data_IF_004272081207
#
_entry.id   IF_004272081207
#
_cell.length_a   1.000
_cell.length_b   1.000
_cell.length_c   1.000
_cell.angle_alpha   90.00
_cell.angle_beta   90.00
_cell.angle_gamma   90.00
#
_symmetry.space_group_name_H-M   'P 1'
#
loop_
_entity.id
_entity.type
_entity.pdbx_description
1 polymer ?
#
# COMPACT_ATOMS: atom_id res chain seq x y z
N UNK A 1 35.68 -8.92 4.37
CA UNK A 1 35.13 -8.78 5.48
C UNK A 1 35.45 -7.16 5.77
N UNK A 2 34.22 -6.62 6.23
CA UNK A 2 34.06 -5.29 6.60
C UNK A 2 32.13 -4.85 6.58
N UNK A 3 31.88 -5.53 7.55
CA UNK A 3 30.42 -5.64 7.79
C UNK A 3 30.04 -4.67 8.60
N UNK A 4 29.24 -3.20 7.54
CA UNK A 4 29.61 -1.95 8.74
C UNK A 4 28.31 -1.55 9.63
N UNK A 5 28.75 -0.96 10.40
CA UNK A 5 28.30 -1.14 11.98
C UNK A 5 27.21 -0.09 12.17
N UNK A 6 27.00 -0.65 13.61
CA UNK A 6 25.55 0.26 14.56
C UNK A 6 26.24 1.36 14.84
N UNK A 7 26.75 2.29 14.84
CA UNK A 7 27.26 3.51 16.19
C UNK A 7 26.19 5.20 15.51
N UNK A 8 26.31 5.87 16.61
CA UNK A 8 25.60 7.31 16.54
C UNK A 8 26.48 7.93 16.04
N UNK A 9 27.75 7.90 16.02
CA UNK A 9 28.66 8.77 15.21
C UNK A 9 29.32 7.99 14.29
N UNK A 10 29.04 6.84 13.19
CA UNK A 10 30.41 6.71 11.69
C UNK A 10 30.47 8.46 10.77
N UNK A 11 31.02 7.68 9.74
CA UNK A 11 31.53 8.34 9.30
C UNK A 11 30.89 9.28 8.29
N UNK A 12 30.84 9.88 8.47
CA UNK A 12 29.19 10.94 7.33
C UNK A 12 29.80 10.70 5.94
N UNK A 13 29.63 9.60 4.69
CA UNK A 13 30.22 9.90 3.86
C UNK A 13 28.32 9.84 3.22
N UNK A 14 28.10 11.64 2.16
CA UNK A 14 26.59 11.59 1.84
C UNK A 14 26.47 10.77 0.80
N UNK A 15 26.83 9.63 0.26
CA UNK A 15 26.71 8.43 -0.53
C UNK A 15 25.94 8.12 -0.77
N UNK A 16 24.62 7.73 0.49
CA UNK A 16 23.14 7.20 0.49
C UNK A 16 22.22 7.82 -0.13
N UNK A 17 22.35 9.18 -0.07
CA UNK A 17 21.04 9.87 -0.38
C UNK A 17 21.42 10.22 -2.10
N UNK A 18 22.67 10.13 -2.69
CA UNK A 18 22.80 10.29 -4.06
C UNK A 18 22.44 8.42 -4.75
N UNK A 19 22.90 8.02 -4.33
CA UNK A 19 22.64 6.23 -4.57
C UNK A 19 21.18 6.00 -4.86
N UNK A 20 20.28 6.60 -3.94
CA UNK A 20 18.61 5.73 -4.05
C UNK A 20 18.32 7.54 -4.29
N UNK A 21 18.76 8.76 -4.88
CA UNK A 21 17.93 9.82 -5.65
C UNK A 21 16.96 10.26 -4.75
N UNK A 22 16.88 10.11 -3.49
CA UNK A 22 16.18 10.99 -2.24
C UNK A 22 16.55 12.45 -2.40
N UNK A 23 16.02 12.94 -3.23
CA UNK A 23 15.96 14.69 -3.01
C UNK A 23 15.47 15.32 -2.23
N UNK A 24 16.10 15.98 -1.30
CA UNK A 24 15.18 16.55 0.04
C UNK A 24 14.20 17.07 -0.62
N UNK A 25 13.80 17.99 -2.04
CA UNK A 25 12.68 18.53 -2.57
C UNK A 25 11.62 17.53 -2.63
N UNK A 26 11.86 16.04 -2.99
CA UNK A 26 10.78 15.18 -3.05
C UNK A 26 10.49 14.84 -2.00
N UNK A 27 10.98 14.78 -1.01
CA UNK A 27 10.71 14.52 0.75
C UNK A 27 9.92 15.64 0.59
N UNK A 28 10.51 16.73 0.35
CA UNK A 28 9.56 18.12 1.17
C UNK A 28 8.00 18.52 0.50
N UNK A 29 8.21 17.79 -0.71
CA UNK A 29 6.99 18.34 -1.75
C UNK A 29 5.80 16.80 -1.27
N UNK A 30 6.33 15.95 -0.51
CA UNK A 30 5.41 14.51 0.14
C UNK A 30 4.83 15.46 0.93
N UNK A 31 5.77 16.15 2.60
CA UNK A 31 5.11 16.23 3.47
C UNK A 31 4.36 17.60 3.63
N UNK A 32 4.64 18.63 2.44
CA UNK A 32 4.05 19.47 2.19
C UNK A 32 2.43 19.13 2.01
N UNK A 33 2.10 17.81 1.07
CA UNK A 33 0.72 17.55 0.57
C UNK A 33 0.18 16.29 1.48
N UNK A 34 1.13 15.88 2.54
CA UNK A 34 0.41 15.07 4.01
C UNK A 34 -0.19 16.25 4.63
N UNK A 35 0.77 17.39 5.22
CA UNK A 35 0.25 18.14 5.94
C UNK A 35 -1.16 18.90 5.10
N UNK A 36 -1.15 19.69 3.95
CA UNK A 36 -2.38 19.84 3.08
C UNK A 36 -3.68 18.56 3.64
N UNK A 37 -3.42 17.31 3.12
CA UNK A 37 -4.52 16.71 3.46
C UNK A 37 -5.38 16.30 4.70
N UNK A 38 -4.35 16.44 5.85
CA UNK A 38 -4.53 16.42 7.02
C UNK A 38 -5.45 17.90 7.30
N UNK A 39 -4.92 18.88 7.04
CA UNK A 39 -6.12 20.21 6.85
C UNK A 39 -7.05 20.30 6.12
N UNK A 40 -6.92 19.39 5.44
CA UNK A 40 -8.67 19.40 4.31
C UNK A 40 -9.48 18.74 5.44
N UNK A 41 -9.02 17.84 5.77
CA UNK A 41 -9.81 16.73 6.77
C UNK A 41 -10.45 17.27 8.07
N UNK A 42 -9.55 18.48 8.41
CA UNK A 42 -9.82 19.01 9.71
C UNK A 42 -9.76 18.30 10.45
N UNK A 43 -8.52 18.11 10.96
CA UNK A 43 -8.28 16.89 11.42
C UNK A 43 -7.36 17.55 13.10
N UNK A 44 -7.36 18.53 12.80
CA UNK A 44 -7.04 20.12 14.84
C UNK A 44 -8.43 20.18 14.92
N UNK A 45 -9.63 19.96 14.72
CA UNK A 45 -11.37 20.06 15.31
C UNK A 45 -11.97 18.83 15.73
N UNK A 46 -11.09 17.81 15.38
CA UNK A 46 -11.49 16.33 15.74
C UNK A 46 -12.12 15.74 14.31
N UNK A 47 -11.90 14.37 13.80
CA UNK A 47 -12.42 13.70 12.87
C UNK A 47 -13.69 12.98 13.33
N UNK A 48 -14.39 12.69 12.67
CA UNK A 48 -15.31 11.40 12.19
C UNK A 48 -15.07 10.31 11.80
N UNK A 49 -15.78 8.74 11.97
CA UNK A 49 -14.89 7.83 11.54
C UNK A 49 -14.62 8.08 9.93
N UNK A 50 -15.96 8.52 9.22
CA UNK A 50 -15.52 8.40 7.66
C UNK A 50 -14.66 9.24 7.64
N UNK A 51 -14.27 10.60 8.17
CA UNK A 51 -13.34 11.89 7.72
C UNK A 51 -12.16 11.39 8.01
N UNK A 52 -11.75 10.48 8.86
CA UNK A 52 -10.71 9.62 9.12
C UNK A 52 -10.55 8.65 8.38
N UNK A 53 -11.53 7.70 7.89
CA UNK A 53 -10.99 6.95 6.69
C UNK A 53 -10.79 7.69 5.22
N UNK A 54 -11.54 8.88 4.81
CA UNK A 54 -11.34 9.22 3.85
C UNK A 54 -9.69 9.89 3.71
N UNK A 55 -9.41 10.66 4.68
CA UNK A 55 -8.12 11.02 5.37
C UNK A 55 -7.02 9.75 4.55
N UNK A 56 -7.03 8.93 5.56
CA UNK A 56 -6.32 8.22 5.10
C UNK A 56 -5.84 7.49 3.86
N UNK A 57 -7.07 6.96 2.72
CA UNK A 57 -7.34 6.72 1.40
C UNK A 57 -6.37 7.79 1.12
N UNK A 58 -6.76 9.35 1.02
CA UNK A 58 -5.79 10.42 0.07
C UNK A 58 -4.29 10.22 0.69
N UNK A 59 -4.17 9.99 1.79
CA UNK A 59 -3.00 10.47 1.72
C UNK A 59 -1.86 8.87 1.61
N UNK A 60 -2.81 7.92 1.17
CA UNK A 60 -2.25 7.15 0.09
C UNK A 60 -2.18 5.84 0.69
N UNK A 61 -1.29 4.76 0.24
CA UNK A 61 -1.77 3.31 0.63
C UNK A 61 -0.88 2.71 1.92
N UNK A 62 0.12 3.27 2.42
CA UNK A 62 0.85 3.53 3.88
C UNK A 62 -0.10 3.41 5.01
N UNK A 63 -0.87 5.03 4.76
CA UNK A 63 -1.80 5.14 5.78
C UNK A 63 -2.90 4.64 5.69
N UNK A 64 -3.14 4.02 4.32
CA UNK A 64 -4.72 3.00 4.39
C UNK A 64 -4.15 1.59 5.40
N UNK A 65 -2.99 0.77 5.18
CA UNK A 65 -2.52 0.08 6.09
C UNK A 65 -2.32 0.65 7.83
N UNK A 66 -2.17 1.15 7.64
CA UNK A 66 -2.37 2.07 9.35
C UNK A 66 -3.86 2.13 9.51
N UNK A 67 -4.58 2.60 8.95
CA UNK A 67 -5.78 2.53 8.92
C UNK A 67 -6.98 0.93 9.29
N UNK A 68 -5.91 0.22 8.63
CA UNK A 68 -6.12 -1.40 8.29
C UNK A 68 -5.44 -2.18 9.70
N UNK A 69 -5.09 -1.68 10.62
CA UNK A 69 -4.23 -2.38 11.40
C UNK A 69 -5.23 -1.26 12.90
N UNK A 70 -5.08 0.00 13.03
CA UNK A 70 -6.09 0.46 13.70
C UNK A 70 -7.80 -0.24 13.54
N UNK A 71 -8.41 -0.19 12.68
CA UNK A 71 -9.66 -1.08 12.84
C UNK A 71 -9.85 -2.39 13.10
N UNK A 72 -9.21 -3.13 13.88
CA UNK A 72 -8.75 -4.10 14.82
C UNK A 72 -8.25 -4.08 15.84
N UNK A 73 -8.33 -2.84 16.70
CA UNK A 73 -7.91 -2.10 17.86
C UNK A 73 -8.67 -1.59 19.13
N UNK A 74 -9.82 -2.17 19.02
CA UNK A 74 -10.63 -1.24 19.58
C UNK A 74 -10.40 -0.29 21.46
N UNK A 75 -9.54 -1.17 21.32
CA UNK A 75 -8.93 -0.67 22.72
C UNK A 75 -7.77 0.31 22.50
N UNK A 76 -7.69 1.17 21.23
CA UNK A 76 -6.86 2.40 20.48
C UNK A 76 -8.21 3.21 20.32
N UNK A 77 -9.04 2.88 19.61
CA UNK A 77 -10.45 3.61 18.69
C UNK A 77 -11.59 3.05 19.30
N UNK A 78 -12.32 3.93 19.13
CA UNK A 78 -14.02 4.00 19.77
C UNK A 78 -13.87 2.90 18.50
N UNK A 79 -15.58 2.06 18.87
CA UNK A 79 -16.04 0.76 18.16
C UNK A 79 -16.33 1.42 16.51
N UNK A 80 -17.37 2.17 16.77
CA UNK A 80 -17.14 3.37 15.29
C UNK A 80 -16.47 3.61 14.24
N UNK A 81 -15.05 4.25 15.00
CA UNK A 81 -14.17 4.46 14.02
C UNK A 81 -13.28 3.01 13.44
N UNK A 82 -13.38 1.71 14.65
CA UNK A 82 -13.19 0.63 13.89
C UNK A 82 -13.69 -0.14 12.63
N UNK A 83 -15.22 -0.01 12.67
CA UNK A 83 -16.44 -0.54 11.82
C UNK A 83 -15.86 0.75 10.52
N UNK A 84 -16.00 1.50 10.82
CA UNK A 84 -15.61 2.40 9.60
C UNK A 84 -14.30 2.06 8.54
N UNK A 85 -13.56 1.89 9.03
CA UNK A 85 -11.74 1.94 9.53
C UNK A 85 -11.63 0.29 8.67
N UNK A 86 -12.28 -0.71 8.94
CA UNK A 86 -12.47 -1.79 8.29
C UNK A 86 -12.99 -2.05 6.98
N UNK A 87 -13.77 -0.72 6.45
CA UNK A 87 -13.96 -0.90 5.17
C UNK A 87 -12.47 -0.42 4.03
N UNK A 88 -11.26 -0.31 4.97
CA UNK A 88 -10.18 0.16 4.30
C UNK A 88 -9.66 -1.70 3.79
N UNK A 89 -10.29 -2.57 4.85
CA UNK A 89 -9.84 -3.75 4.13
C UNK A 89 -10.82 -4.37 2.89
N UNK A 90 -11.52 -3.33 2.20
CA UNK A 90 -12.62 -3.76 1.32
C UNK A 90 -11.30 -4.61 0.08
N UNK A 91 -11.75 -5.73 -0.62
CA UNK A 91 -11.11 -6.43 -1.41
C UNK A 91 -11.04 -5.26 -2.45
N UNK A 92 -10.09 -5.68 -3.26
CA UNK A 92 -9.38 -4.25 -4.25
C UNK A 92 -10.52 -4.96 -5.31
N UNK A 93 -11.02 -4.14 -5.95
CA UNK A 93 -11.69 -4.86 -7.16
C UNK A 93 -10.67 -5.61 -8.07
N UNK A 94 -10.71 -6.33 -8.85
CA UNK A 94 -9.66 -7.66 -9.14
C UNK A 94 -10.21 -6.99 -10.49
N UNK A 95 -8.58 -6.77 -10.92
CA UNK A 95 -8.29 -6.47 -12.29
C UNK A 95 -8.90 -7.55 -13.52
N UNK A 96 -9.46 -6.92 -14.28
CA UNK A 96 -10.36 -8.21 -15.52
C UNK A 96 -9.37 -9.33 -15.98
N UNK A 97 -9.70 -10.28 -15.89
CA UNK A 97 -9.00 -11.61 -16.55
C UNK A 97 -7.99 -12.01 -17.36
N UNK A 98 -8.38 -10.72 -18.65
CA UNK A 98 -7.42 -10.43 -19.87
C UNK A 98 -6.45 -9.95 -19.21
N UNK A 99 -6.55 -8.91 -18.39
CA UNK A 99 -5.10 -8.39 -17.46
C UNK A 99 -4.31 -9.23 -17.04
N UNK A 100 -4.72 -10.07 -16.31
CA UNK A 100 -4.05 -11.05 -15.54
C UNK A 100 -3.22 -11.88 -17.01
N UNK A 101 -4.17 -12.95 -17.75
CA UNK A 101 -3.44 -13.37 -18.66
C UNK A 101 -2.56 -12.37 -19.29
N UNK A 102 -2.61 -11.18 -19.69
CA UNK A 102 -1.57 -10.75 -20.64
C UNK A 102 -0.47 -10.51 -20.02
N UNK A 103 -0.34 -10.46 -18.54
CA UNK A 103 0.67 -9.87 -17.41
C UNK A 103 1.33 -11.33 -17.45
N UNK A 104 0.43 -12.56 -17.03
CA UNK A 104 2.05 -13.59 -17.31
C UNK A 104 2.53 -14.12 -18.39
N UNK A 105 1.84 -14.10 -19.52
CA UNK A 105 2.17 -14.08 -21.17
C UNK A 105 3.58 -13.24 -21.46
N UNK A 106 3.27 -12.17 -21.10
CA UNK A 106 4.49 -11.44 -20.87
C UNK A 106 5.53 -11.66 -19.73
N UNK A 107 5.60 -12.34 -18.92
CA UNK A 107 6.14 -12.37 -17.88
C UNK A 107 7.20 -13.82 -18.03
N UNK A 108 6.62 -14.71 -19.00
CA UNK A 108 6.93 -15.79 -19.39
C UNK A 108 7.00 -15.48 -20.94
N UNK A 109 6.79 -15.41 -21.59
CA UNK A 109 7.49 -15.30 -22.71
C UNK A 109 6.16 -16.18 -23.72
N UNK A 110 5.72 -16.88 -23.41
CA UNK A 110 4.96 -17.80 -23.95
C UNK A 110 3.42 -17.79 -23.47
N UNK A 111 2.25 -18.08 -24.51
CA UNK A 111 0.90 -18.39 -24.01
C UNK A 111 0.77 -18.78 -22.80
N UNK A 112 -0.34 -18.75 -21.90
CA UNK A 112 -0.67 -19.27 -20.47
C UNK A 112 -0.93 -21.04 -21.00
N UNK A 113 -1.52 -20.90 -21.87
CA UNK A 113 -2.12 -22.77 -22.12
C UNK A 113 -1.06 -23.47 -22.48
N UNK A 114 -0.07 -23.05 -23.25
CA UNK A 114 1.37 -23.78 -22.92
C UNK A 114 1.82 -23.95 -21.78
N UNK A 115 1.34 -23.84 -20.66
CA UNK A 115 2.50 -23.22 -18.91
C UNK A 115 1.10 -24.06 -18.20
N UNK A 116 0.15 -23.66 -18.40
CA UNK A 116 -1.35 -23.70 -16.89
C UNK A 116 -2.27 -24.86 -17.73
N UNK A 117 -2.54 -25.75 -17.22
CA UNK A 117 -3.69 -26.68 -17.77
C UNK A 117 -5.00 -26.08 -18.06
N UNK A 118 -5.31 -25.30 -16.61
CA UNK A 118 -6.03 -24.04 -16.40
C UNK A 118 -6.00 -23.48 -15.27
N UNK A 119 -6.36 -21.80 -15.44
CA UNK A 119 -6.18 -20.94 -14.49
C UNK A 119 -7.71 -20.35 -14.34
N UNK A 120 -8.27 -20.31 -12.82
CA UNK A 120 -9.48 -19.99 -12.71
C UNK A 120 -9.50 -18.41 -12.78
N UNK A 121 -10.61 -17.44 -13.59
CA UNK A 121 -11.10 -16.07 -14.32
C UNK A 121 -11.45 -15.53 -12.55
N UNK A 122 -11.77 -16.41 -11.99
CA UNK A 122 -12.34 -15.84 -10.74
C UNK A 122 -10.97 -15.78 -9.56
N UNK A 123 -10.67 -14.61 -8.71
CA UNK A 123 -9.64 -14.26 -8.08
C UNK A 123 -10.62 -15.17 -6.40
N UNK A 124 -9.31 -15.71 -5.88
CA UNK A 124 -9.77 -16.73 -4.86
C UNK A 124 -9.83 -15.14 -3.56
N UNK A 125 -8.89 -13.87 -4.15
CA UNK A 125 -8.55 -12.97 -3.69
C UNK A 125 -7.97 -11.88 -4.14
N UNK A 126 -8.50 -10.48 -3.67
CA UNK A 126 -7.68 -9.27 -4.46
C UNK A 126 -7.14 -8.59 -3.12
N UNK A 127 -6.18 -8.01 -3.70
CA UNK A 127 -5.59 -6.89 -2.36
C UNK A 127 -5.14 -5.58 -2.97
N UNK A 128 -4.91 -4.81 -2.48
CA UNK A 128 -4.47 -3.10 -3.04
C UNK A 128 -3.22 -3.67 -4.33
N UNK A 129 -2.42 -4.41 -3.99
CA UNK A 129 -1.08 -4.52 -4.96
C UNK A 129 -0.96 -5.84 -5.99
N UNK A 130 -1.69 -7.11 -5.34
CA UNK A 130 -1.72 -8.10 -6.37
C UNK A 130 -2.97 -8.80 -6.00
N UNK A 131 -3.81 -9.91 -6.81
CA UNK A 131 -4.32 -10.76 -7.12
C UNK A 131 -3.93 -12.11 -7.27
N UNK A 132 -5.13 -13.21 -6.21
CA UNK A 132 -4.52 -14.64 -6.40
C UNK A 132 -5.76 -15.63 -7.42
N UNK A 133 -5.15 -16.27 -8.09
CA UNK A 133 -5.56 -16.74 -8.72
C UNK A 133 -5.54 -18.64 -8.29
N UNK A 134 -6.22 -19.73 -8.84
CA UNK A 134 -6.10 -21.19 -8.62
C UNK A 134 -6.02 -21.03 -9.95
N UNK A 135 -4.60 -22.34 -10.13
CA UNK A 135 -4.37 -22.93 -11.53
C UNK A 135 -3.59 -24.01 -11.13
N UNK A 136 -4.32 -24.80 -12.61
CA UNK A 136 -3.80 -26.46 -12.53
C UNK A 136 -2.09 -26.26 -13.70
N UNK A 137 -1.35 -26.91 -13.34
CA UNK A 137 0.11 -27.02 -14.26
C UNK A 137 0.13 -28.26 -15.31
#
# INVERSE_FOLDING_TARGET
MAGETIGIFGPRKDTFSQRYHLTRRGKLRRLMQIARIANHFDAVHGLTPVKMRLMLEALGPTFVKVGQILSMRSEILPQSFCDELAKLRANADPMPYDTVLSVLENEYGRPTDEIFEHIDATPLGSASLAQVHRAKL
#
